data_IF_957134673230
#
_entry.id   IF_957134673230
#
_cell.length_a   1.000
_cell.length_b   1.000
_cell.length_c   1.000
_cell.angle_alpha   90.00
_cell.angle_beta   90.00
_cell.angle_gamma   90.00
#
_symmetry.space_group_name_H-M   'P 1'
#
loop_
_entity.id
_entity.type
_entity.pdbx_description
1 polymer ?
#
# COMPACT_ATOMS: atom_id res chain seq x y z
N UNK A 1 -25.13 5.94 -11.96
CA UNK A 1 -26.58 5.67 -12.21
C UNK A 1 -26.83 4.53 -11.34
N UNK A 2 -27.76 4.09 -10.55
CA UNK A 2 -28.49 2.52 -9.74
C UNK A 2 -29.07 2.14 -10.79
N UNK A 3 -28.22 0.98 -11.51
CA UNK A 3 -28.42 -0.52 -12.13
C UNK A 3 -29.07 -1.46 -11.07
N UNK A 4 -30.33 -2.48 -11.64
CA UNK A 4 -30.10 -3.86 -10.82
C UNK A 4 -29.51 -4.61 -10.97
N UNK A 5 -28.63 -5.39 -10.30
CA UNK A 5 -27.57 -6.53 -10.90
C UNK A 5 -28.59 -8.19 -10.89
N UNK A 6 -28.14 -8.67 -11.98
CA UNK A 6 -28.57 -9.73 -12.21
C UNK A 6 -27.29 -10.90 -12.13
N UNK A 7 -26.90 -11.20 -10.80
CA UNK A 7 -25.55 -11.96 -10.77
C UNK A 7 -25.99 -13.41 -10.49
N UNK A 8 -25.30 -14.66 -11.10
CA UNK A 8 -25.80 -15.56 -11.33
C UNK A 8 -25.43 -16.42 -9.76
N UNK A 9 -25.33 -15.72 -8.81
CA UNK A 9 -24.94 -16.53 -7.18
C UNK A 9 -26.21 -15.90 -6.53
N UNK A 10 -26.69 -16.81 -5.36
CA UNK A 10 -27.47 -16.29 -4.68
C UNK A 10 -28.82 -15.88 -4.91
N UNK A 11 -29.80 -15.00 -3.67
CA UNK A 11 -31.25 -14.52 -4.41
C UNK A 11 -31.12 -13.11 -4.09
N UNK A 12 -32.20 -12.27 -5.00
CA UNK A 12 -31.75 -11.09 -4.67
C UNK A 12 -32.39 -10.50 -3.41
N UNK A 13 -32.23 -9.41 -2.59
CA UNK A 13 -32.66 -9.50 -1.52
C UNK A 13 -31.89 -9.18 -0.28
N UNK A 14 -31.51 -11.25 -0.43
CA UNK A 14 -30.95 -11.98 0.40
C UNK A 14 -29.31 -12.21 0.33
N UNK A 15 -28.33 -11.74 1.69
CA UNK A 15 -26.66 -11.46 1.58
C UNK A 15 -27.30 -13.34 1.28
N UNK A 16 -25.49 -12.96 0.66
CA UNK A 16 -25.02 -14.75 0.58
C UNK A 16 -24.93 -15.47 1.84
N UNK A 17 -25.30 -16.35 2.36
CA UNK A 17 -24.65 -17.57 3.11
C UNK A 17 -23.50 -18.36 2.61
N UNK A 18 -22.92 -18.93 4.05
CA UNK A 18 -21.73 -19.71 3.54
C UNK A 18 -21.24 -20.79 1.91
N UNK A 19 -22.90 -21.09 1.75
CA UNK A 19 -23.21 -22.34 0.39
C UNK A 19 -22.64 -21.21 -1.04
N UNK A 20 -23.64 -20.16 -1.09
CA UNK A 20 -23.01 -18.81 -2.05
C UNK A 20 -21.71 -18.75 -2.42
N UNK A 21 -20.91 -18.18 -0.97
CA UNK A 21 -19.04 -17.97 -1.28
C UNK A 21 -19.05 -19.07 -1.21
N UNK A 22 -18.92 -20.18 -1.05
CA UNK A 22 -18.59 -21.82 -1.61
C UNK A 22 -18.41 -21.56 -2.87
N UNK A 23 -19.42 -21.55 -3.37
CA UNK A 23 -20.02 -21.49 -4.92
C UNK A 23 -19.34 -20.39 -5.69
N UNK A 24 -18.99 -18.92 -5.21
CA UNK A 24 -18.22 -18.30 -5.64
C UNK A 24 -17.29 -18.72 -5.53
N UNK A 25 -16.30 -18.92 -4.93
CA UNK A 25 -14.88 -19.51 -4.57
C UNK A 25 -14.96 -20.66 -5.92
N UNK A 26 -15.27 -21.85 -5.59
CA UNK A 26 -15.67 -22.58 -6.84
C UNK A 26 -15.71 -22.23 -8.22
N UNK A 27 -16.24 -21.02 -8.59
CA UNK A 27 -16.19 -20.69 -9.73
C UNK A 27 -15.11 -19.88 -10.43
N UNK A 28 -14.09 -19.49 -9.23
CA UNK A 28 -13.08 -18.96 -9.49
C UNK A 28 -12.29 -19.72 -10.39
N UNK A 29 -11.54 -19.09 -11.50
CA UNK A 29 -10.49 -19.27 -12.15
C UNK A 29 -9.03 -19.10 -12.52
N UNK A 30 -8.19 -19.50 -11.93
CA UNK A 30 -6.49 -19.44 -11.98
C UNK A 30 -6.31 -18.69 -13.23
N UNK A 31 -5.80 -17.53 -13.06
CA UNK A 31 -5.13 -16.76 -14.54
C UNK A 31 -3.55 -17.44 -15.26
N UNK A 32 -3.06 -17.97 -16.45
CA UNK A 32 -2.72 -18.29 -16.81
C UNK A 32 -1.14 -17.43 -17.02
N UNK A 33 -2.03 -15.91 -17.35
CA UNK A 33 -1.27 -14.73 -17.64
C UNK A 33 -1.01 -14.08 -16.36
N UNK A 34 -1.32 -14.96 -15.07
CA UNK A 34 -1.05 -13.92 -14.20
C UNK A 34 -0.03 -14.96 -12.78
N UNK A 35 0.88 -15.05 -12.88
CA UNK A 35 1.82 -15.78 -11.99
C UNK A 35 2.46 -14.71 -11.29
N UNK A 36 2.35 -14.43 -9.83
CA UNK A 36 2.76 -14.12 -8.58
C UNK A 36 3.87 -14.50 -8.46
N UNK A 37 4.40 -15.27 -8.02
CA UNK A 37 5.79 -15.99 -8.39
C UNK A 37 6.82 -15.13 -9.06
N UNK A 38 6.51 -15.72 -10.41
CA UNK A 38 6.99 -15.18 -11.76
C UNK A 38 7.24 -13.28 -12.15
N UNK A 39 5.63 -13.10 -11.31
CA UNK A 39 5.57 -11.15 -11.45
C UNK A 39 6.55 -11.00 -10.24
N UNK A 40 6.33 -10.95 -9.36
CA UNK A 40 6.94 -10.44 -8.07
C UNK A 40 8.28 -11.08 -7.19
N UNK A 41 7.99 -12.58 -6.65
CA UNK A 41 8.58 -13.43 -6.01
C UNK A 41 10.13 -13.76 -6.90
N UNK A 42 10.44 -13.40 -8.11
CA UNK A 42 11.36 -13.82 -9.07
C UNK A 42 12.70 -13.15 -9.19
N UNK A 43 12.64 -11.93 -8.20
CA UNK A 43 13.62 -10.67 -8.15
C UNK A 43 13.78 -10.82 -6.75
N UNK A 44 13.66 -11.83 -5.92
CA UNK A 44 14.37 -12.09 -4.90
C UNK A 44 15.96 -13.49 -5.61
N UNK A 45 16.92 -12.70 -5.11
CA UNK A 45 18.08 -13.38 -5.35
C UNK A 45 17.87 -15.33 -5.19
N UNK A 46 18.10 -16.31 -5.68
CA UNK A 46 18.08 -17.81 -5.27
C UNK A 46 19.21 -17.40 -4.72
N UNK A 47 20.13 -17.90 -3.15
CA UNK A 47 21.33 -18.18 -3.32
C UNK A 47 20.39 -20.16 -2.69
N UNK A 48 21.07 -20.64 -4.04
CA UNK A 48 21.24 -21.96 -3.92
C UNK A 48 21.99 -22.72 -4.26
N UNK A 49 23.15 -23.14 -3.37
CA UNK A 49 24.28 -24.54 -3.45
C UNK A 49 25.29 -24.60 -5.24
N UNK A 50 26.05 -23.91 -4.41
CA UNK A 50 27.61 -24.69 -4.76
C UNK A 50 27.95 -25.53 -3.74
N UNK A 51 28.05 -27.00 -3.79
CA UNK A 51 28.68 -27.50 -2.91
C UNK A 51 30.45 -27.85 -2.40
N UNK A 52 30.76 -27.07 -1.88
CA UNK A 52 31.94 -27.63 -1.29
C UNK A 52 32.27 -28.23 0.19
N UNK A 53 32.01 -29.54 0.13
CA UNK A 53 32.76 -29.95 1.51
C UNK A 53 33.55 -29.89 1.97
N UNK A 54 33.52 -28.82 3.45
CA UNK A 54 34.78 -29.15 4.57
C UNK A 54 34.39 -28.89 5.82
N UNK A 55 34.27 -29.87 6.43
CA UNK A 55 33.84 -29.28 7.65
C UNK A 55 35.00 -28.49 8.94
N UNK A 56 34.57 -27.77 9.47
CA UNK A 56 34.85 -27.30 10.91
C UNK A 56 33.49 -25.93 10.88
N UNK A 57 33.69 -26.03 12.33
CA UNK A 57 32.95 -24.37 13.10
C UNK A 57 31.77 -23.60 12.74
N UNK A 58 31.05 -23.24 14.11
CA UNK A 58 29.55 -22.94 13.73
C UNK A 58 29.43 -21.43 13.89
N UNK A 59 29.03 -20.63 12.88
CA UNK A 59 27.97 -19.32 13.27
C UNK A 59 26.39 -19.66 12.69
N UNK A 60 25.53 -19.98 13.30
CA UNK A 60 23.92 -19.73 12.46
C UNK A 60 24.18 -18.15 11.76
N UNK A 61 24.51 -18.08 10.57
CA UNK A 61 24.67 -16.74 9.92
C UNK A 61 22.73 -16.64 9.57
N UNK A 62 22.04 -15.71 10.07
CA UNK A 62 20.81 -15.31 9.34
C UNK A 62 21.13 -15.06 7.93
N UNK A 63 20.37 -16.12 6.99
CA UNK A 63 19.75 -16.00 5.84
C UNK A 63 19.40 -14.61 5.13
N UNK A 64 20.51 -13.66 4.77
CA UNK A 64 19.84 -12.09 4.28
C UNK A 64 19.90 -12.70 2.78
N UNK A 65 18.52 -12.99 2.83
CA UNK A 65 18.00 -12.39 0.93
C UNK A 65 18.72 -11.59 0.44
N UNK A 66 19.24 -11.93 -0.92
CA UNK A 66 20.27 -10.89 -1.45
C UNK A 66 19.27 -10.40 -2.30
N UNK A 67 18.27 -9.06 -2.98
CA UNK A 67 17.93 -8.59 -3.46
C UNK A 67 18.56 -8.76 -5.04
N UNK A 68 18.08 -8.95 -6.23
CA UNK A 68 18.19 -8.09 -7.51
C UNK A 68 17.91 -7.02 -7.67
N UNK A 69 17.29 -6.32 -6.67
CA UNK A 69 17.31 -4.95 -7.11
C UNK A 69 17.95 -4.17 -5.90
N UNK A 70 18.75 -3.72 -6.56
CA UNK A 70 19.62 -2.39 -6.18
C UNK A 70 18.89 -1.44 -5.10
N UNK A 71 20.10 -1.92 -3.67
CA UNK A 71 19.44 -0.78 -2.82
C UNK A 71 18.42 -1.14 -1.24
N UNK A 72 17.64 -2.28 -1.84
CA UNK A 72 16.47 -2.71 -1.12
C UNK A 72 16.71 -4.13 -0.99
N UNK A 73 16.10 -4.26 0.50
CA UNK A 73 16.24 -5.69 1.41
C UNK A 73 14.75 -6.54 0.92
N UNK A 74 14.52 -7.56 0.43
CA UNK A 74 13.22 -8.46 0.07
C UNK A 74 12.73 -9.06 1.70
N UNK A 75 11.70 -8.45 2.50
CA UNK A 75 11.42 -9.11 3.49
C UNK A 75 10.03 -9.75 3.04
N UNK A 76 9.87 -11.26 3.55
CA UNK A 76 8.71 -12.00 3.59
C UNK A 76 8.60 -11.74 5.06
N UNK A 77 7.06 -11.45 4.77
CA UNK A 77 6.59 -10.79 6.09
C UNK A 77 5.56 -11.54 6.64
N UNK A 78 5.03 -12.79 6.31
CA UNK A 78 4.08 -14.11 6.25
C UNK A 78 3.54 -14.49 5.29
N UNK A 79 2.62 -15.70 5.13
CA UNK A 79 2.66 -16.24 4.36
C UNK A 79 1.05 -16.68 4.45
N UNK A 80 0.45 -16.10 3.00
CA UNK A 80 -1.01 -16.49 3.21
C UNK A 80 -1.34 -17.88 2.49
N UNK A 81 -2.09 -18.47 3.15
CA UNK A 81 -2.85 -19.84 3.15
C UNK A 81 -4.26 -19.63 2.59
N UNK A 82 -4.65 -20.05 0.80
CA UNK A 82 -5.86 -20.09 0.79
C UNK A 82 -5.89 -21.51 0.94
N UNK A 83 -7.16 -22.22 1.26
CA UNK A 83 -8.18 -23.20 1.24
C UNK A 83 -9.18 -23.28 0.72
N UNK A 84 -9.49 -24.78 0.07
CA UNK A 84 -11.02 -24.96 -0.53
C UNK A 84 -11.83 -25.07 0.50
N UNK A 85 -13.01 -25.81 0.15
CA UNK A 85 -14.11 -25.82 0.84
C UNK A 85 -13.92 -27.38 1.84
N UNK A 86 -12.98 -27.87 1.35
CA UNK A 86 -12.62 -28.90 2.55
C UNK A 86 -11.23 -29.25 3.07
N UNK A 87 -10.62 -28.43 2.61
CA UNK A 87 -9.40 -27.70 3.18
C UNK A 87 -8.39 -29.03 2.54
N UNK A 88 -8.54 -29.80 1.74
CA UNK A 88 -7.94 -30.75 0.58
C UNK A 88 -6.54 -29.88 -0.40
N UNK A 89 -7.17 -28.77 -0.67
CA UNK A 89 -5.78 -27.91 -1.22
C UNK A 89 -5.51 -26.80 -0.68
N UNK A 90 -4.04 -26.36 -0.43
CA UNK A 90 -3.81 -25.22 0.04
C UNK A 90 -3.23 -24.82 -0.84
N UNK A 91 -3.35 -23.39 -1.45
CA UNK A 91 -2.09 -22.42 -2.39
C UNK A 91 -1.56 -21.67 -1.13
N UNK A 92 -0.23 -21.66 -1.37
CA UNK A 92 0.27 -20.60 -0.60
C UNK A 92 1.18 -19.84 -0.98
N UNK A 93 1.13 -18.53 -0.58
CA UNK A 93 1.41 -17.09 -0.97
C UNK A 93 2.54 -16.37 -0.11
N UNK A 94 3.69 -16.57 -0.35
CA UNK A 94 4.77 -15.73 0.54
C UNK A 94 4.51 -13.89 0.34
N UNK A 95 4.26 -13.59 1.00
CA UNK A 95 3.90 -12.00 0.99
C UNK A 95 5.29 -11.46 0.79
N UNK A 96 5.57 -10.16 0.70
CA UNK A 96 6.60 -9.49 -0.31
C UNK A 96 6.47 -7.98 0.20
N UNK A 97 7.04 -7.88 1.02
CA UNK A 97 8.03 -6.24 1.09
C UNK A 97 9.19 -6.06 0.79
N UNK A 98 9.57 -5.01 -0.29
CA UNK A 98 11.02 -4.18 0.05
C UNK A 98 11.24 -2.98 0.60
N UNK A 99 12.37 -3.14 1.34
CA UNK A 99 12.94 -2.03 2.40
C UNK A 99 13.91 -1.51 2.23
N UNK A 100 14.28 -0.36 1.79
CA UNK A 100 15.53 0.45 1.65
C UNK A 100 16.65 -0.21 2.63
N UNK A 101 17.59 -0.68 1.84
CA UNK A 101 18.96 -1.27 2.58
C UNK A 101 19.23 -0.14 3.91
N UNK A 102 19.35 1.19 3.41
CA UNK A 102 19.35 2.09 4.44
C UNK A 102 18.52 2.32 5.37
N UNK A 103 17.30 1.81 5.43
CA UNK A 103 16.64 2.24 6.34
C UNK A 103 16.70 2.61 7.78
N UNK A 104 16.46 3.74 8.43
CA UNK A 104 16.85 4.28 10.17
C UNK A 104 16.57 2.87 10.86
N UNK A 105 15.71 2.68 10.71
CA UNK A 105 14.73 1.46 11.18
C UNK A 105 15.36 0.27 11.33
N UNK A 106 16.17 -0.05 10.31
CA UNK A 106 16.80 -1.21 10.25
C UNK A 106 18.20 -1.40 10.90
N UNK A 107 18.77 -0.66 11.48
CA UNK A 107 19.93 -0.34 12.30
C UNK A 107 19.98 -0.06 14.01
N UNK A 108 20.05 -1.21 14.56
CA UNK A 108 20.45 -1.59 15.81
C UNK A 108 20.83 -0.05 16.16
N UNK A 109 20.15 0.81 17.42
CA UNK A 109 20.80 1.46 18.28
C UNK A 109 22.39 0.70 19.23
N UNK A 110 23.52 2.34 18.35
CA UNK A 110 24.53 1.91 18.49
C UNK A 110 24.31 2.35 20.22
N UNK A 111 25.18 0.82 20.87
CA UNK A 111 25.04 1.12 22.32
C UNK A 111 26.39 2.01 22.46
N UNK A 112 26.61 3.42 22.68
CA UNK A 112 27.97 4.26 22.76
C UNK A 112 27.21 5.58 22.93
N UNK A 113 26.79 6.17 24.15
CA UNK A 113 27.06 7.22 25.03
C UNK A 113 27.87 7.34 25.13
N UNK A 114 29.00 8.01 24.26
CA UNK A 114 30.11 8.95 24.44
C UNK A 114 30.14 10.36 23.57
N UNK A 115 29.49 10.77 25.18
CA UNK A 115 29.37 12.57 25.00
C UNK A 115 31.00 13.00 25.10
N UNK A 116 31.73 13.22 23.69
CA UNK A 116 33.20 13.38 22.89
C UNK A 116 32.69 14.99 23.50
N UNK A 117 32.98 15.44 24.95
CA UNK A 117 33.19 17.15 25.34
C UNK A 117 34.56 17.37 24.29
N UNK A 118 33.70 18.28 23.50
CA UNK A 118 34.94 19.16 22.75
C UNK A 118 34.33 20.36 22.32
N UNK A 119 34.24 21.39 23.27
CA UNK A 119 34.52 23.21 23.22
C UNK A 119 35.08 23.26 21.29
N UNK A 120 34.58 23.45 20.66
CA UNK A 120 35.79 24.09 19.41
C UNK A 120 34.87 25.27 18.84
N UNK A 121 35.22 26.54 19.46
CA UNK A 121 34.73 27.86 19.03
C UNK A 121 35.12 27.87 17.44
N UNK A 122 34.87 27.95 16.19
CA UNK A 122 35.06 28.35 15.11
C UNK A 122 33.83 29.36 14.10
N UNK A 123 33.58 30.45 13.84
CA UNK A 123 33.05 30.93 13.61
C UNK A 123 33.47 30.95 11.81
N UNK A 124 32.64 30.74 10.96
CA UNK A 124 32.57 30.90 9.53
C UNK A 124 31.25 30.41 8.47
N UNK A 125 30.66 31.94 8.14
CA UNK A 125 30.07 31.43 6.83
C UNK A 125 30.83 30.59 5.89
N UNK A 126 30.00 29.68 5.27
CA UNK A 126 29.90 29.66 3.71
C UNK A 126 28.74 28.41 3.45
N UNK A 127 27.76 28.29 2.44
CA UNK A 127 27.24 27.59 1.31
C UNK A 127 27.56 26.52 1.11
N UNK A 128 27.09 25.33 1.54
CA UNK A 128 27.60 23.83 1.27
C UNK A 128 26.68 22.75 1.58
N UNK A 129 26.57 21.96 0.47
CA UNK A 129 24.92 20.39 0.67
C UNK A 129 25.42 19.92 1.52
N UNK A 130 23.97 19.91 2.70
CA UNK A 130 24.08 18.24 3.37
C UNK A 130 24.56 16.86 3.30
N UNK A 131 25.79 16.72 2.81
CA UNK A 131 26.21 15.73 2.86
C UNK A 131 26.58 14.85 3.75
N UNK A 132 26.07 14.36 5.04
CA UNK A 132 27.22 13.35 6.04
C UNK A 132 26.20 14.19 7.32
N UNK A 133 25.08 13.76 7.85
CA UNK A 133 24.53 14.12 9.06
C UNK A 133 23.42 12.52 9.04
N UNK A 134 23.53 11.78 10.49
CA UNK A 134 22.86 10.57 10.50
C UNK A 134 21.36 11.07 11.30
N UNK A 135 21.02 11.97 10.98
CA UNK A 135 19.71 11.95 10.88
C UNK A 135 18.45 10.73 10.52
N UNK A 136 17.49 10.54 11.30
CA UNK A 136 16.08 9.66 10.52
C UNK A 136 15.67 10.15 9.62
N UNK A 137 15.85 9.57 8.65
CA UNK A 137 14.68 10.11 7.05
C UNK A 137 13.55 9.87 7.91
N UNK A 138 12.41 10.26 6.80
CA UNK A 138 11.25 10.17 6.78
C UNK A 138 10.42 8.89 6.20
N UNK A 139 9.87 8.44 6.70
CA UNK A 139 9.96 6.85 6.06
C UNK A 139 8.29 7.29 4.73
N UNK A 140 8.07 6.29 3.68
CA UNK A 140 7.17 6.38 2.72
C UNK A 140 6.76 4.50 2.52
N UNK A 141 5.55 4.78 2.51
CA UNK A 141 4.72 3.37 2.15
C UNK A 141 4.37 3.41 0.48
N UNK A 142 4.84 2.93 -0.06
CA UNK A 142 3.65 2.49 -1.25
C UNK A 142 3.25 1.11 -1.26
N UNK A 143 1.68 0.99 -1.33
CA UNK A 143 1.18 -0.39 -1.76
C UNK A 143 0.75 -0.52 -2.84
N UNK A 144 0.94 -1.69 -3.68
CA UNK A 144 -0.49 -2.07 -4.85
C UNK A 144 -1.07 -3.47 -4.39
N UNK A 145 -1.82 -3.67 -5.19
CA UNK A 145 -2.33 -5.04 -5.90
C UNK A 145 -3.42 -4.76 -4.51
N UNK A 146 -3.95 -4.11 -3.35
CA UNK A 146 -4.57 -4.56 -2.29
C UNK A 146 -5.77 -4.97 -3.13
N UNK A 147 -6.30 -4.83 -4.21
CA UNK A 147 -7.27 -5.80 -4.81
C UNK A 147 -6.28 -6.36 -5.83
N UNK A 148 -6.18 -7.44 -6.54
CA UNK A 148 -5.19 -8.00 -6.87
C UNK A 148 -5.70 -8.13 -8.40
N UNK A 149 -7.05 -7.99 -8.72
CA UNK A 149 -7.36 -7.93 -9.94
C UNK A 149 -6.72 -6.38 -10.87
N UNK A 150 -6.05 -5.73 -9.62
CA UNK A 150 -5.63 -4.32 -10.39
C UNK A 150 -4.39 -4.14 -10.78
N UNK A 151 -4.08 -4.57 -12.04
CA UNK A 151 -2.81 -4.57 -12.56
C UNK A 151 -1.48 -3.70 -12.54
N UNK A 152 -2.44 -2.52 -12.90
CA UNK A 152 -1.50 -1.35 -12.94
C UNK A 152 -0.44 -0.97 -11.40
N UNK A 153 -1.18 -1.28 -10.50
CA UNK A 153 -1.15 -0.85 -9.35
C UNK A 153 0.23 -1.78 -8.48
N UNK A 154 -0.02 -2.80 -9.11
CA UNK A 154 1.05 -4.52 -8.92
C UNK A 154 2.45 -3.67 -10.01
N UNK A 155 2.21 -3.65 -10.88
CA UNK A 155 3.18 -2.91 -11.89
C UNK A 155 4.02 -2.00 -12.00
N UNK A 156 3.45 -1.00 -11.55
CA UNK A 156 3.46 0.71 -11.16
C UNK A 156 4.55 0.35 -9.83
N UNK A 157 4.34 0.09 -8.64
CA UNK A 157 4.95 -0.39 -7.83
C UNK A 157 6.62 -0.95 -7.93
N UNK A 158 6.27 -2.36 -8.77
CA UNK A 158 7.21 -2.66 -9.31
C UNK A 158 8.36 -2.03 -10.06
N UNK A 159 7.71 -1.31 -11.11
CA UNK A 159 8.40 -0.51 -11.82
C UNK A 159 9.28 0.44 -10.79
N UNK A 160 8.32 1.65 -10.48
CA UNK A 160 9.28 2.17 -9.28
C UNK A 160 10.30 1.54 -8.02
N UNK A 161 10.21 0.17 -8.00
CA UNK A 161 11.55 -0.14 -7.18
C UNK A 161 12.72 -0.60 -8.17
N UNK A 162 12.35 -1.07 -9.52
CA UNK A 162 13.18 -1.29 -10.93
C UNK A 162 13.50 -0.53 -11.70
N UNK A 163 13.15 0.62 -11.87
CA UNK A 163 13.68 1.68 -12.41
C UNK A 163 14.77 2.25 -12.09
N UNK A 164 15.68 1.88 -11.13
CA UNK A 164 16.38 2.86 -10.25
C UNK A 164 16.02 4.41 -9.01
N UNK A 165 14.89 4.67 -9.58
CA UNK A 165 14.40 6.16 -9.37
C UNK A 165 14.24 5.99 -8.06
N UNK A 166 13.66 4.64 -7.43
CA UNK A 166 13.72 4.42 -5.99
C UNK A 166 14.56 4.26 -5.21
N UNK A 167 15.64 3.61 -5.52
CA UNK A 167 17.25 3.25 -5.09
C UNK A 167 18.12 4.49 -5.42
N UNK A 168 18.01 5.14 -6.85
CA UNK A 168 18.75 6.09 -6.99
C UNK A 168 18.68 7.56 -6.49
N UNK A 169 17.34 8.10 -6.75
CA UNK A 169 17.25 9.24 -5.70
C UNK A 169 16.40 9.35 -5.28
N UNK A 170 15.17 8.55 -4.75
CA UNK A 170 14.31 8.89 -3.53
C UNK A 170 15.10 8.22 -2.39
N UNK A 171 15.75 7.27 -1.99
CA UNK A 171 16.36 6.33 -1.32
C UNK A 171 17.51 7.44 -0.20
N UNK A 172 17.57 8.77 -0.76
CA UNK A 172 18.63 9.93 -0.49
C UNK A 172 17.90 10.50 0.94
N UNK A 173 16.57 10.54 0.67
CA UNK A 173 15.39 11.67 1.33
C UNK A 173 14.92 10.76 2.40
N UNK A 174 14.20 8.91 1.70
CA UNK A 174 12.86 8.69 2.56
C UNK A 174 13.56 7.42 2.43
N UNK A 175 13.43 6.24 4.30
CA UNK A 175 13.46 5.19 3.87
C UNK A 175 11.83 5.11 3.55
N UNK A 176 12.07 4.10 2.77
CA UNK A 176 11.54 3.54 1.60
C UNK A 176 10.42 2.12 1.84
N UNK A 177 9.19 1.89 1.85
CA UNK A 177 8.82 0.72 2.06
C UNK A 177 7.51 0.39 0.96
N UNK A 178 8.19 -0.37 0.00
CA UNK A 178 7.19 -1.04 -1.02
C UNK A 178 6.38 -2.31 -0.95
N UNK A 179 5.42 -2.46 -0.65
CA UNK A 179 4.64 -3.58 -0.90
C UNK A 179 3.81 -3.91 -2.35
N UNK A 180 4.28 -4.44 -3.19
CA UNK A 180 3.86 -4.33 -4.52
C UNK A 180 2.47 -5.34 -4.59
N UNK A 181 2.29 -5.86 -4.06
CA UNK A 181 1.28 -7.29 -4.16
C UNK A 181 0.69 -7.57 -2.70
N UNK A 182 -0.52 -6.96 -1.79
CA UNK A 182 -1.23 -7.42 -0.81
C UNK A 182 -2.08 -8.27 -0.67
N UNK A 183 -2.81 -8.39 -2.02
CA UNK A 183 -3.59 -9.74 -2.36
C UNK A 183 -3.17 -10.94 -3.21
N UNK A 184 -1.96 -11.67 -2.86
CA UNK A 184 -1.32 -11.96 -4.50
C UNK A 184 -2.62 -13.31 -5.16
N UNK A 185 -3.16 -13.92 -4.67
CA UNK A 185 -4.31 -14.68 -4.55
C UNK A 185 -5.13 -14.37 -5.44
N UNK A 186 -5.72 -12.74 -5.09
CA UNK A 186 -6.70 -11.87 -6.01
C UNK A 186 -5.81 -11.51 -6.85
N UNK A 187 -4.38 -11.50 -7.32
CA UNK A 187 -3.89 -11.09 -8.48
C UNK A 187 -4.03 -12.21 -9.54
N UNK A 188 -3.43 -13.48 -9.22
CA UNK A 188 -3.52 -15.15 -10.12
C UNK A 188 -5.13 -15.12 -10.16
N UNK A 189 -6.19 -14.61 -9.59
CA UNK A 189 -7.45 -15.25 -9.71
C UNK A 189 -8.29 -14.38 -11.04
N UNK A 190 -7.39 -13.11 -10.62
CA UNK A 190 -8.43 -11.75 -11.18
C UNK A 190 -9.38 -11.36 -10.34
N UNK A 191 -9.41 -11.18 -9.27
CA UNK A 191 -10.15 -11.21 -8.37
C UNK A 191 -9.81 -9.79 -7.21
N UNK A 192 -11.43 -9.30 -6.95
CA UNK A 192 -11.35 -7.85 -6.18
C UNK A 192 -11.41 -8.30 -4.76
N UNK A 193 -11.81 -9.52 -4.43
CA UNK A 193 -12.28 -9.68 -3.21
C UNK A 193 -10.88 -11.16 -2.44
N UNK A 194 -10.86 -11.35 -1.62
CA UNK A 194 -10.11 -12.44 -0.99
C UNK A 194 -10.78 -14.09 -1.20
N UNK A 195 -10.17 -14.91 -1.06
CA UNK A 195 -11.37 -16.34 -1.42
C UNK A 195 -12.52 -16.79 -0.20
N UNK A 196 -12.39 -15.70 0.90
CA UNK A 196 -13.97 -15.69 1.21
C UNK A 196 -14.70 -14.58 1.27
N UNK A 197 -14.71 -14.34 -0.12
CA UNK A 197 -15.82 -13.29 -0.52
C UNK A 197 -15.64 -11.57 0.50
N UNK A 198 -14.41 -11.40 0.54
CA UNK A 198 -13.76 -9.89 1.55
C UNK A 198 -13.15 -9.05 0.80
N UNK A 199 -14.07 -8.35 0.76
CA UNK A 199 -12.97 -7.08 0.30
C UNK A 199 -12.06 -6.57 1.09
N UNK A 200 -10.43 -6.75 0.47
CA UNK A 200 -9.43 -6.46 1.61
C UNK A 200 -9.22 -5.07 1.76
N UNK A 201 -10.01 -4.39 0.65
CA UNK A 201 -9.61 -2.43 0.79
C UNK A 201 -10.72 -1.75 1.54
N UNK A 202 -11.60 -3.02 2.52
CA UNK A 202 -12.56 -2.87 3.19
C UNK A 202 -12.21 -3.27 4.84
N UNK A 203 -10.84 -3.22 5.05
CA UNK A 203 -10.39 -4.46 6.11
C UNK A 203 -9.61 -4.01 6.51
N UNK A 204 -9.10 -2.03 6.79
CA UNK A 204 -7.99 -1.75 7.17
C UNK A 204 -8.49 -1.19 8.40
N UNK A 205 -9.80 -1.37 9.53
CA UNK A 205 -10.02 -0.75 10.21
C UNK A 205 -9.68 -1.66 11.44
N UNK A 206 -9.08 -0.02 12.44
CA UNK A 206 -8.77 -0.26 14.03
C UNK A 206 -9.69 -1.66 14.37
N UNK A 207 -9.31 -2.90 15.28
CA UNK A 207 -9.88 -3.89 16.06
C UNK A 207 -10.16 -3.15 17.43
N UNK A 208 -11.44 -2.48 17.07
CA UNK A 208 -11.92 -2.08 18.80
C UNK A 208 -12.59 -3.17 19.55
N UNK A 209 -12.05 -3.05 20.97
CA UNK A 209 -12.57 -4.41 22.40
C UNK A 209 -13.75 -4.87 21.45
N UNK A 210 -15.01 -3.91 20.86
CA UNK A 210 -16.26 -4.28 20.91
C UNK A 210 -16.64 -4.57 20.06
N UNK A 211 -16.01 -4.32 18.64
CA UNK A 211 -15.84 -5.07 17.37
C UNK A 211 -16.12 -6.50 17.41
N UNK A 212 -16.75 -7.62 17.69
CA UNK A 212 -16.77 -8.81 17.67
C UNK A 212 -16.68 -9.48 15.86
N UNK A 213 -16.36 -9.02 15.16
CA UNK A 213 -15.71 -9.09 13.78
C UNK A 213 -15.00 -7.75 13.24
N UNK A 214 -14.18 -7.97 13.91
CA UNK A 214 -13.20 -6.57 12.73
C UNK A 214 -12.83 -7.56 11.50
N UNK A 215 -13.44 -7.16 10.40
CA UNK A 215 -13.78 -7.93 9.08
C UNK A 215 -12.16 -7.76 8.54
N UNK A 216 -10.80 -7.82 9.63
CA UNK A 216 -9.61 -7.61 8.48
C UNK A 216 -9.71 -8.97 7.76
N UNK A 217 -8.75 -9.23 6.56
CA UNK A 217 -8.80 -10.10 5.91
C UNK A 217 -7.28 -10.46 6.75
N UNK A 218 -6.75 -11.82 6.26
CA UNK A 218 -5.44 -12.08 6.37
C UNK A 218 -4.75 -11.40 5.89
N UNK A 219 -4.49 -10.83 4.21
CA UNK A 219 -3.56 -9.87 3.82
C UNK A 219 -3.76 -8.25 4.39
N UNK A 220 -4.74 -7.86 5.04
CA UNK A 220 -4.91 -6.82 5.77
C UNK A 220 -4.14 -6.68 7.02
N UNK A 221 -4.19 -7.56 7.61
CA UNK A 221 -4.01 -8.45 8.97
C UNK A 221 -2.43 -8.53 9.22
N UNK A 222 -1.86 -9.00 8.35
CA UNK A 222 -0.48 -9.51 8.27
C UNK A 222 0.53 -8.39 7.64
N UNK A 223 -0.19 -7.75 6.44
CA UNK A 223 0.34 -6.69 6.02
C UNK A 223 0.10 -5.15 7.65
N UNK A 224 -0.44 -4.61 8.39
CA UNK A 224 -0.75 -4.29 9.67
C UNK A 224 0.36 -4.63 10.67
N UNK A 225 0.54 -5.85 10.42
CA UNK A 225 1.18 -6.11 11.69
C UNK A 225 2.79 -6.29 11.19
N UNK A 226 2.80 -6.49 10.20
CA UNK A 226 4.27 -5.85 9.54
C UNK A 226 4.65 -4.96 9.73
N UNK A 227 3.94 -3.42 9.65
CA UNK A 227 4.44 -2.32 8.99
C UNK A 227 4.41 -1.61 10.95
N UNK A 228 3.97 -2.46 12.02
CA UNK A 228 3.89 -2.40 13.38
C UNK A 228 5.08 -2.89 14.11
N UNK A 229 5.71 -3.88 13.30
CA UNK A 229 6.48 -4.96 13.71
C UNK A 229 7.91 -4.35 13.46
N UNK A 230 7.90 -2.85 12.37
CA UNK A 230 8.99 -2.29 11.61
C UNK A 230 10.03 -1.36 12.82
N UNK A 231 11.66 -1.94 12.95
CA UNK A 231 12.27 -1.38 14.01
C UNK A 231 12.04 -1.74 15.50
N UNK A 232 11.24 -2.86 16.07
CA UNK A 232 11.36 -3.98 16.96
C UNK A 232 12.96 -4.46 16.56
N UNK A 233 13.21 -4.92 17.91
CA UNK A 233 14.66 -5.59 17.74
C UNK A 233 13.58 -7.15 17.47
N UNK A 234 14.01 -8.20 17.33
CA UNK A 234 13.30 -9.33 17.48
C UNK A 234 13.59 -9.94 18.67
N UNK A 235 13.15 -9.71 20.28
CA UNK A 235 13.59 -11.27 21.12
C UNK A 235 13.15 -12.25 20.38
N UNK A 236 13.84 -13.17 20.19
CA UNK A 236 13.66 -14.90 19.58
C UNK A 236 13.22 -15.39 20.95
N UNK A 237 11.86 -15.62 21.01
CA UNK A 237 11.02 -16.47 21.89
C UNK A 237 9.87 -15.65 22.38
N UNK A 238 8.70 -16.16 22.65
CA UNK A 238 7.67 -15.86 22.71
C UNK A 238 7.47 -14.57 24.12
N UNK A 239 7.89 -13.72 23.77
CA UNK A 239 7.90 -12.51 24.84
C UNK A 239 7.66 -11.23 23.91
N UNK A 240 6.65 -10.61 23.60
CA UNK A 240 7.05 -8.98 23.13
C UNK A 240 7.64 -8.43 23.96
N UNK A 241 8.83 -7.94 23.72
CA UNK A 241 10.17 -7.43 24.43
C UNK A 241 9.48 -6.14 25.21
N UNK A 242 9.94 -5.93 26.42
CA UNK A 242 9.70 -5.11 27.12
C UNK A 242 9.70 -3.45 26.30
N UNK A 243 8.25 -2.30 26.25
CA UNK A 243 8.48 -0.87 25.70
C UNK A 243 9.30 -0.30 26.56
N UNK A 244 10.33 0.10 26.05
CA UNK A 244 11.59 1.29 26.38
C UNK A 244 10.64 2.20 26.61
N UNK A 245 10.45 2.94 27.20
CA UNK A 245 10.39 4.23 27.86
C UNK A 245 11.37 5.90 28.24
N UNK A 246 10.94 6.82 27.45
CA UNK A 246 12.14 7.83 28.01
C UNK A 246 11.45 8.15 29.35
N UNK A 247 12.04 9.01 29.93
CA UNK A 247 12.15 9.33 31.72
C UNK A 247 10.54 9.88 31.46
N UNK A 248 10.46 10.53 30.57
CA UNK A 248 8.89 11.31 30.65
C UNK A 248 7.32 10.45 29.98
N UNK A 249 7.81 9.14 29.98
CA UNK A 249 6.65 8.20 29.56
C UNK A 249 6.60 7.96 28.51
N UNK A 250 7.08 8.67 27.13
CA UNK A 250 7.25 8.75 26.00
C UNK A 250 7.70 7.14 25.04
N UNK A 251 6.54 6.08 24.69
CA UNK A 251 7.06 4.94 24.39
C UNK A 251 8.78 5.23 23.22
N UNK A 252 9.55 4.56 23.46
CA UNK A 252 10.85 4.58 22.38
C UNK A 252 10.68 3.82 21.67
N UNK A 253 10.52 4.00 20.29
CA UNK A 253 10.17 3.49 19.08
C UNK A 253 11.18 3.78 17.87
N UNK A 254 12.24 2.94 18.01
CA UNK A 254 12.98 2.76 16.89
C UNK A 254 12.37 3.16 15.20
N UNK A 255 11.10 2.34 15.51
CA UNK A 255 10.22 2.22 14.02
C UNK A 255 10.41 3.73 13.42
N UNK A 256 9.66 3.56 11.72
CA UNK A 256 9.32 4.30 11.11
C UNK A 256 9.08 5.77 11.68
N UNK A 257 9.35 6.68 10.74
CA UNK A 257 8.43 7.44 10.85
C UNK A 257 7.61 8.63 10.20
N UNK A 258 6.18 8.20 9.54
CA UNK A 258 6.03 7.55 8.38
C UNK A 258 5.23 9.31 8.16
N UNK A 259 5.79 9.26 6.92
CA UNK A 259 5.82 10.71 6.10
C UNK A 259 4.32 10.48 5.14
N UNK A 260 4.59 9.70 4.40
CA UNK A 260 3.60 9.23 3.08
C UNK A 260 2.97 7.84 3.25
N UNK A 261 2.10 7.57 2.69
CA UNK A 261 0.82 6.85 2.11
C UNK A 261 0.70 6.86 0.41
N UNK A 262 1.34 5.76 -0.79
CA UNK A 262 0.66 6.06 -2.14
C UNK A 262 0.22 4.61 -2.34
N UNK A 263 -1.11 4.65 -2.05
CA UNK A 263 -2.05 3.12 -2.41
C UNK A 263 -2.39 3.15 -4.33
N UNK A 264 -1.88 2.23 -4.77
CA UNK A 264 -1.85 2.19 -6.31
C UNK A 264 -3.17 1.24 -6.43
N UNK A 265 -4.55 2.30 -7.04
CA UNK A 265 -5.46 1.43 -7.69
C UNK A 265 -5.55 1.82 -8.90
N UNK A 266 -6.42 0.77 -9.47
CA UNK A 266 -7.41 1.43 -10.79
C UNK A 266 -8.90 0.50 -11.03
N UNK A 267 -10.15 1.83 -11.17
CA UNK A 267 -11.24 1.53 -11.40
C UNK A 267 -10.96 0.61 -12.84
N UNK A 268 -12.23 -0.34 -13.41
CA UNK A 268 -12.08 -1.00 -14.47
C UNK A 268 -13.57 -1.34 -14.82
N UNK A 269 -13.36 -1.73 -16.28
CA UNK A 269 -14.75 -2.11 -17.07
C UNK A 269 -15.35 -3.36 -16.07
N UNK A 270 -14.64 -4.42 -15.14
CA UNK A 270 -15.42 -5.24 -14.86
C UNK A 270 -15.49 -5.28 -13.71
N UNK A 271 -15.53 -3.71 -13.00
CA UNK A 271 -15.99 -3.28 -11.39
C UNK A 271 -17.45 -2.67 -11.83
N UNK A 272 -17.69 -2.95 -12.90
CA UNK A 272 -19.50 -2.83 -13.42
C UNK A 272 -20.08 -3.95 -13.81
N UNK A 273 -19.21 -4.52 -14.72
CA UNK A 273 -19.16 -6.21 -14.89
C UNK A 273 -19.61 -7.33 -14.62
N UNK A 274 -18.75 -7.28 -12.91
CA UNK A 274 -18.30 -8.61 -12.20
C UNK A 274 -18.53 -8.30 -10.83
N UNK A 275 -17.23 -7.20 -10.23
CA UNK A 275 -17.78 -6.89 -9.17
C UNK A 275 -18.70 -6.46 -8.26
N UNK A 276 -18.95 -5.18 -8.81
CA UNK A 276 -20.30 -4.24 -8.34
C UNK A 276 -21.56 -5.40 -8.54
N UNK A 277 -22.10 -5.67 -9.47
CA UNK A 277 -23.00 -7.14 -9.58
C UNK A 277 -22.67 -7.99 -8.18
N UNK A 278 -21.59 -8.62 -8.59
CA UNK A 278 -21.06 -9.58 -7.41
C UNK A 278 -21.57 -9.24 -5.87
N UNK A 279 -20.89 -8.27 -5.27
CA UNK A 279 -21.30 -7.30 -4.31
C UNK A 279 -22.39 -7.08 -3.55
N UNK A 280 -23.47 -6.71 -4.79
CA UNK A 280 -24.67 -6.52 -4.48
C UNK A 280 -25.16 -7.51 -4.04
N UNK A 281 -25.50 -8.85 -4.90
CA UNK A 281 -25.80 -9.60 -4.84
C UNK A 281 -25.26 -10.84 -3.17
N UNK A 282 -24.15 -10.38 -3.11
CA UNK A 282 -23.27 -10.66 -1.98
C UNK A 282 -24.10 -9.82 -0.64
N UNK A 283 -24.19 -8.82 -0.44
CA UNK A 283 -24.71 -7.87 0.45
C UNK A 283 -26.53 -8.21 0.77
N UNK A 284 -26.80 -8.37 -0.37
CA UNK A 284 -28.64 -8.76 -0.36
C UNK A 284 -29.08 -6.92 -0.98
N UNK A 285 -28.33 -6.42 -1.54
CA UNK A 285 -28.76 -5.34 -2.09
C UNK A 285 -29.27 -5.55 -3.67
N UNK A 286 -30.44 -5.35 -4.19
CA UNK A 286 -30.66 -5.16 -5.54
C UNK A 286 -30.18 -3.84 -6.29
N UNK A 287 -29.66 -3.59 -6.40
CA UNK A 287 -29.31 -2.42 -7.31
C UNK A 287 -27.53 -1.83 -6.73
N UNK A 288 -26.98 -1.48 -7.77
CA UNK A 288 -25.16 -1.18 -7.86
C UNK A 288 -24.97 0.38 -8.50
N UNK A 289 -24.07 0.98 -8.31
CA UNK A 289 -23.44 2.10 -9.32
C UNK A 289 -22.88 1.65 -10.11
N UNK A 290 -22.98 2.03 -11.07
CA UNK A 290 -23.04 1.00 -12.73
C UNK A 290 -21.57 2.14 -13.12
N UNK A 291 -21.41 3.55 -12.58
CA UNK A 291 -20.84 4.04 -12.85
C UNK A 291 -18.93 4.50 -12.81
N UNK A 292 -18.32 4.68 -14.68
CA UNK A 292 -16.94 4.57 -14.09
C UNK A 292 -16.73 5.70 -14.94
N UNK A 293 -15.72 6.34 -13.99
CA UNK A 293 -15.44 7.88 -14.29
C UNK A 293 -13.77 7.41 -15.28
N UNK A 294 -14.07 7.98 -16.81
CA UNK A 294 -13.04 8.28 -17.64
C UNK A 294 -11.78 8.60 -17.73
N UNK A 295 -11.32 7.91 -16.58
CA UNK A 295 -9.97 8.44 -16.38
C UNK A 295 -9.18 8.47 -14.85
N UNK A 296 -7.99 9.08 -15.11
CA UNK A 296 -7.49 8.44 -13.69
C UNK A 296 -7.84 10.30 -12.75
N UNK A 297 -7.81 9.11 -11.22
CA UNK A 297 -8.35 9.93 -10.46
C UNK A 297 -8.11 9.68 -8.73
N UNK A 298 -7.71 10.73 -8.41
CA UNK A 298 -7.48 10.02 -6.36
C UNK A 298 -8.71 10.32 -5.54
N UNK A 299 -8.65 9.45 -4.47
CA UNK A 299 -9.35 9.81 -3.33
C UNK A 299 -7.80 10.37 -2.25
N UNK A 300 -7.94 11.26 -1.83
CA UNK A 300 -7.21 11.83 -0.66
C UNK A 300 -7.52 12.45 0.14
N UNK A 301 -6.68 11.93 1.20
CA UNK A 301 -7.24 11.86 2.74
C UNK A 301 -7.07 13.32 3.49
N UNK A 302 -7.96 14.46 4.18
CA UNK A 302 -7.92 14.95 4.74
C UNK A 302 -8.34 15.56 6.35
N UNK A 303 -7.41 16.26 7.26
CA UNK A 303 -8.42 16.37 8.69
C UNK A 303 -9.63 16.32 8.42
N UNK A 304 -10.08 15.79 9.84
CA UNK A 304 -11.54 15.63 10.03
C UNK A 304 -12.20 17.16 10.03
N UNK A 305 -11.75 18.03 10.56
CA UNK A 305 -11.81 19.57 10.58
C UNK A 305 -11.90 20.11 9.14
N UNK A 306 -10.85 19.92 8.09
CA UNK A 306 -10.89 20.17 6.60
C UNK A 306 -11.76 20.26 5.60
N UNK A 307 -13.08 19.68 6.53
CA UNK A 307 -13.86 19.38 5.96
C UNK A 307 -14.69 20.42 4.95
N UNK A 308 -14.82 20.93 3.36
CA UNK A 308 -15.07 21.48 2.52
C UNK A 308 -15.32 23.32 2.52
N UNK A 309 -14.35 23.77 3.58
CA UNK A 309 -14.83 24.96 3.32
C UNK A 309 -13.55 25.78 3.98
N UNK A 310 -12.61 25.36 3.01
CA UNK A 310 -11.39 26.70 3.01
C UNK A 310 -10.51 26.44 4.08
N UNK A 311 -10.52 25.32 4.80
CA UNK A 311 -9.48 25.58 5.65
C UNK A 311 -8.12 25.86 5.49
N UNK A 312 -7.84 25.74 6.63
CA UNK A 312 -6.36 26.63 6.23
C UNK A 312 -4.98 25.44 6.01
N UNK A 313 -4.77 24.08 5.76
CA UNK A 313 -3.95 23.55 5.44
C UNK A 313 -3.81 23.06 3.68
N UNK A 314 -3.80 24.54 3.09
CA UNK A 314 -3.37 24.72 1.74
C UNK A 314 -2.35 23.41 0.83
N UNK A 315 -1.31 23.18 1.81
CA UNK A 315 -0.47 22.25 1.61
C UNK A 315 -0.86 20.65 1.24
N UNK A 316 -2.06 20.38 2.47
CA UNK A 316 -2.18 19.05 1.72
C UNK A 316 -3.24 19.04 0.76
N UNK A 317 -3.69 20.32 -0.03
CA UNK A 317 -4.41 20.44 -1.55
C UNK A 317 -3.47 20.63 -2.46
N UNK A 318 -2.34 21.26 -2.31
CA UNK A 318 -1.26 21.14 -3.15
C UNK A 318 -0.18 19.92 -3.55
N UNK A 319 -0.36 19.06 -2.72
CA UNK A 319 0.26 17.62 -2.60
C UNK A 319 -0.83 17.04 -3.58
N UNK A 320 -2.24 16.77 -3.64
CA UNK A 320 -2.67 16.32 -4.75
C UNK A 320 -2.79 16.99 -6.10
N UNK A 321 -2.62 18.16 -6.01
CA UNK A 321 -2.44 19.11 -7.15
C UNK A 321 -1.35 18.17 -8.10
N UNK A 322 -0.01 18.43 -7.52
CA UNK A 322 0.80 18.02 -7.88
C UNK A 322 0.91 16.39 -8.42
N UNK A 323 0.15 15.75 -7.94
CA UNK A 323 0.23 14.08 -8.23
C UNK A 323 -0.83 14.54 -9.24
N UNK A 324 -1.95 15.06 -9.20
CA UNK A 324 -2.25 14.99 -10.77
C UNK A 324 -1.99 15.92 -12.22
N UNK A 325 -0.75 17.04 -11.25
CA UNK A 325 0.01 17.19 -12.78
C UNK A 325 1.02 16.61 -12.75
N UNK A 326 1.28 15.85 -12.47
CA UNK A 326 2.10 14.87 -12.98
C UNK A 326 1.81 13.88 -13.96
N UNK A 327 0.74 13.04 -13.68
CA UNK A 327 -0.12 12.08 -13.86
C UNK A 327 -0.64 12.66 -15.51
N UNK A 328 -1.47 13.84 -15.66
CA UNK A 328 -2.04 14.47 -17.13
C UNK A 328 -0.80 14.61 -17.75
N UNK A 329 0.69 14.50 -17.51
CA UNK A 329 1.89 14.77 -18.83
C UNK A 329 2.59 13.20 -18.72
N UNK A 330 1.84 11.78 -18.61
CA UNK A 330 2.33 10.19 -18.11
C UNK A 330 1.88 9.39 -19.82
N UNK A 331 0.70 10.49 -20.81
CA UNK A 331 0.12 9.86 -21.64
C UNK A 331 -1.25 9.10 -21.21
N UNK A 332 -1.84 9.35 -20.08
CA UNK A 332 -3.08 9.01 -19.15
C UNK A 332 -4.00 10.77 -19.27
N UNK A 333 -5.37 10.67 -18.65
CA UNK A 333 -6.08 11.81 -18.65
C UNK A 333 -6.61 11.81 -17.14
N UNK A 334 -7.53 13.09 -16.98
CA UNK A 334 -7.71 12.82 -15.26
C UNK A 334 -9.38 12.69 -15.72
N UNK A 335 -9.78 11.92 -14.65
CA UNK A 335 -11.43 11.89 -14.84
C UNK A 335 -12.00 13.07 -14.74
N UNK A 336 -13.23 13.66 -15.58
CA UNK A 336 -13.93 14.36 -15.25
C UNK A 336 -14.75 14.31 -14.32
N UNK A 337 -15.42 15.07 -13.79
CA UNK A 337 -16.66 15.45 -12.72
C UNK A 337 -17.57 15.16 -13.62
N UNK A 338 -19.01 14.29 -12.81
CA UNK A 338 -20.31 14.17 -13.14
C UNK A 338 -21.14 14.46 -13.40
N UNK A 339 -22.06 14.86 -14.12
CA UNK A 339 -23.10 15.96 -14.03
C UNK A 339 -23.68 16.25 -12.71
N UNK A 340 -23.95 15.10 -12.02
CA UNK A 340 -24.37 15.50 -10.76
C UNK A 340 -22.95 15.63 -9.70
N UNK A 341 -21.77 16.28 -10.34
CA UNK A 341 -21.09 16.83 -9.12
C UNK A 341 -19.94 15.64 -8.74
N UNK A 342 -19.99 14.58 -8.80
CA UNK A 342 -19.58 13.41 -8.29
C UNK A 342 -18.43 12.81 -9.61
N UNK A 343 -17.56 12.35 -8.58
CA UNK A 343 -16.62 10.75 -8.80
C UNK A 343 -16.58 9.32 -8.16
N UNK A 344 -17.08 8.77 -9.15
CA UNK A 344 -17.56 7.62 -8.70
C UNK A 344 -18.25 7.62 -7.74
N UNK A 345 -19.55 8.35 -7.58
CA UNK A 345 -20.36 8.27 -6.72
C UNK A 345 -20.12 9.31 -4.83
N UNK A 346 -19.11 9.80 -5.57
CA UNK A 346 -18.69 10.34 -4.31
C UNK A 346 -18.69 11.86 -4.57
N UNK A 347 -19.48 12.92 -3.67
CA UNK A 347 -18.84 14.06 -4.17
C UNK A 347 -17.50 14.42 -4.73
N UNK A 348 -17.33 15.03 -5.50
CA UNK A 348 -15.88 15.56 -6.17
C UNK A 348 -15.91 16.76 -5.73
N UNK A 349 -14.41 17.04 -5.22
CA UNK A 349 -13.81 18.29 -4.73
C UNK A 349 -13.21 19.20 -6.16
N UNK A 350 -12.62 18.19 -7.36
CA UNK A 350 -12.65 19.12 -8.45
C UNK A 350 -12.34 17.55 -9.61
N UNK A 351 -12.05 18.23 -10.72
CA UNK A 351 -11.23 17.65 -11.55
C UNK A 351 -10.36 16.38 -11.10
N UNK A 352 -10.42 15.21 -11.39
CA UNK A 352 -9.39 14.04 -11.07
C UNK A 352 -9.32 13.77 -9.46
N UNK A 353 -10.51 14.41 -8.60
CA UNK A 353 -9.84 14.94 -6.95
C UNK A 353 -11.09 15.22 -6.58
N UNK A 354 -11.40 13.78 -5.47
CA UNK A 354 -12.12 13.73 -4.27
C UNK A 354 -11.24 13.49 -3.17
N UNK A 355 -11.95 14.22 -2.05
CA UNK A 355 -11.38 14.33 -0.40
C UNK A 355 -11.96 13.80 0.55
N UNK A 356 -11.76 12.83 1.27
CA UNK A 356 -12.45 11.79 2.28
C UNK A 356 -11.51 12.48 3.59
N UNK A 357 -12.28 12.32 4.69
CA UNK A 357 -11.47 12.80 6.07
C UNK A 357 -10.56 11.38 6.73
N UNK A 358 -10.11 12.22 7.06
CA UNK A 358 -9.10 10.65 7.74
C UNK A 358 -10.13 9.28 8.40
N UNK A 359 -11.46 10.47 9.48
CA UNK A 359 -12.27 9.43 10.02
C UNK A 359 -13.07 8.51 8.80
N UNK A 360 -13.44 9.19 7.52
CA UNK A 360 -14.37 8.69 6.85
C UNK A 360 -13.84 7.43 6.01
N UNK A 361 -12.11 7.63 6.06
CA UNK A 361 -10.48 6.62 5.39
C UNK A 361 -10.86 5.66 6.47
N UNK A 362 -10.45 5.68 7.26
CA UNK A 362 -10.55 4.41 8.13
C UNK A 362 -12.27 4.00 8.79
N UNK A 363 -13.13 4.14 9.07
CA UNK A 363 -14.76 3.72 8.90
C UNK A 363 -14.67 3.31 7.71
N UNK A 364 -14.45 3.60 6.57
CA UNK A 364 -14.37 2.63 5.08
C UNK A 364 -13.61 1.43 5.10
N UNK A 365 -12.48 1.71 6.13
CA UNK A 365 -11.67 0.91 6.16
C UNK A 365 -10.63 0.25 4.63
N UNK A 366 -10.39 1.76 4.02
CA UNK A 366 -9.29 1.54 2.92
C UNK A 366 -7.98 1.86 3.34
N UNK A 367 -7.12 1.24 2.80
CA UNK A 367 -5.34 0.63 3.17
C UNK A 367 -4.71 2.25 3.01
N UNK A 368 -5.20 3.56 2.12
CA UNK A 368 -4.63 4.51 2.56
C UNK A 368 -5.11 5.09 3.63
N UNK A 369 -4.27 5.70 4.70
CA UNK A 369 -4.37 5.85 6.20
C UNK A 369 -5.28 5.09 6.81
N UNK A 370 -5.92 3.89 6.16
CA UNK A 370 -6.36 2.42 7.09
C UNK A 370 -4.95 2.03 7.82
N UNK A 371 -3.73 1.44 6.85
CA UNK A 371 -2.81 0.71 7.27
C UNK A 371 -1.92 1.52 8.01
N UNK A 372 -2.23 2.97 7.39
CA UNK A 372 -1.18 3.95 8.26
C UNK A 372 -2.08 5.04 9.10
N UNK A 373 -2.68 4.78 10.11
CA UNK A 373 -3.54 5.79 10.65
C UNK A 373 -3.04 7.45 10.59
N UNK A 374 -2.50 7.42 11.25
CA UNK A 374 -1.58 8.87 11.65
C UNK A 374 -0.18 9.31 10.47
N UNK A 375 -0.51 8.75 9.19
CA UNK A 375 0.38 9.39 8.35
C UNK A 375 -0.11 10.59 7.65
N UNK A 376 0.69 11.72 7.95
CA UNK A 376 0.18 13.27 7.01
C UNK A 376 -0.10 12.94 5.78
N UNK A 377 0.61 12.41 5.04
CA UNK A 377 0.32 12.18 3.31
C UNK A 377 -0.42 10.91 2.62
N UNK A 378 -1.80 10.61 2.66
CA UNK A 378 -2.50 9.20 2.06
C UNK A 378 -3.25 9.76 1.30
N UNK A 379 -3.13 8.94 0.23
CA UNK A 379 -3.31 9.37 -1.14
C UNK A 379 -3.86 7.24 -2.03
N UNK A 380 -5.09 7.19 -2.39
CA UNK A 380 -5.65 6.29 -3.23
C UNK A 380 -5.81 6.47 -4.52
N UNK A 381 -4.31 5.80 -5.52
CA UNK A 381 -4.35 6.39 -6.85
C UNK A 381 -6.07 5.33 -7.86
N UNK A 382 -6.53 5.84 -8.87
CA UNK A 382 -7.16 5.09 -9.61
C UNK A 382 -6.76 5.76 -11.05
N UNK A 383 -6.42 4.89 -11.56
CA UNK A 383 -6.16 4.37 -13.04
C UNK A 383 -7.23 3.64 -13.92
N UNK A 384 -7.68 4.08 -15.17
CA UNK A 384 -8.17 3.91 -15.62
C UNK A 384 -8.11 2.75 -17.20
N UNK A 385 -7.67 1.95 -16.77
CA UNK A 385 -6.93 0.97 -18.10
C UNK A 385 -8.02 0.43 -19.18
N UNK A 386 -9.52 0.39 -19.56
CA UNK A 386 -10.47 0.49 -20.02
C UNK A 386 -10.57 1.37 -21.31
N UNK A 387 -9.61 2.69 -21.20
CA UNK A 387 -10.44 3.85 -21.55
C UNK A 387 -9.42 3.86 -23.09
N UNK A 388 -10.69 4.31 -24.25
CA UNK A 388 -9.76 4.15 -25.28
C UNK A 388 -8.78 5.04 -25.59
N UNK A 389 -8.67 5.85 -24.79
CA UNK A 389 -7.34 7.47 -24.52
C UNK A 389 -6.26 6.86 -23.94
N UNK A 390 -6.24 5.53 -23.90
CA UNK A 390 -4.80 4.91 -22.61
C UNK A 390 -4.49 3.57 -23.08
N UNK A 391 -3.13 3.46 -22.39
CA UNK A 391 -2.65 1.64 -22.64
C UNK A 391 -2.46 1.26 -21.29
N UNK A 392 -2.37 0.32 -21.06
CA UNK A 392 -2.06 -0.72 -19.67
C UNK A 392 -0.74 -0.03 -19.14
N UNK A 393 0.23 0.35 -20.45
CA UNK A 393 1.39 1.01 -20.74
C UNK A 393 1.22 2.11 -19.87
N UNK A 394 0.54 3.14 -20.40
CA UNK A 394 0.22 4.00 -19.74
C UNK A 394 -0.09 4.20 -18.54
N UNK A 395 -1.23 3.75 -18.02
CA UNK A 395 -1.20 3.66 -16.41
C UNK A 395 -0.63 2.69 -15.64
N UNK A 396 0.28 1.74 -16.41
CA UNK A 396 1.64 1.73 -15.56
C UNK A 396 2.61 2.82 -15.04
N UNK A 397 2.86 3.80 -16.09
CA UNK A 397 3.21 5.04 -15.96
C UNK A 397 2.93 5.69 -15.18
N UNK A 398 1.76 6.53 -14.96
CA UNK A 398 0.94 7.14 -14.62
C UNK A 398 0.99 6.67 -12.99
N UNK A 399 0.84 5.37 -12.13
CA UNK A 399 0.84 4.51 -11.17
C UNK A 399 1.96 5.65 -10.78
N UNK A 400 3.39 5.46 -11.82
CA UNK A 400 4.85 5.40 -11.28
C UNK A 400 5.00 7.33 -11.49
N UNK A 401 4.65 8.11 -12.10
CA UNK A 401 4.40 9.19 -11.91
C UNK A 401 3.77 9.87 -10.92
N UNK A 402 2.94 9.14 -10.43
CA UNK A 402 1.71 9.67 -8.94
C UNK A 402 2.39 9.32 -7.65
N UNK A 403 3.44 8.15 -7.96
CA UNK A 403 4.50 8.36 -6.98
C UNK A 403 5.63 8.98 -6.93
N UNK A 404 6.13 9.63 -7.85
CA UNK A 404 7.10 10.75 -8.00
C UNK A 404 6.94 11.64 -7.73
N UNK A 405 5.67 12.12 -8.29
CA UNK A 405 5.01 13.70 -7.98
C UNK A 405 4.72 13.75 -6.53
N UNK A 406 4.00 12.90 -5.90
CA UNK A 406 4.21 13.01 -4.36
C UNK A 406 5.32 13.20 -3.97
N UNK A 407 6.65 12.59 -4.06
CA UNK A 407 7.49 12.61 -3.42
C UNK A 407 8.32 13.48 -3.45
N UNK A 408 8.16 14.06 -4.94
CA UNK A 408 8.99 15.21 -5.18
C UNK A 408 8.42 16.66 -4.37
N UNK A 409 7.18 16.56 -4.65
CA UNK A 409 6.19 17.78 -3.86
C UNK A 409 7.19 17.53 -2.06
N UNK A 410 7.35 16.23 -1.32
CA UNK A 410 7.70 16.19 -0.18
C UNK A 410 9.07 16.38 -0.05
N UNK A 411 9.93 16.43 -1.42
CA UNK A 411 11.63 17.35 -1.22
C UNK A 411 11.06 18.62 -1.63
N UNK A 412 10.57 19.04 -2.26
CA UNK A 412 10.55 20.82 -2.31
C UNK A 412 10.39 21.61 -1.29
N UNK A 413 9.77 20.64 -0.23
CA UNK A 413 9.43 21.78 1.26
C UNK A 413 8.13 21.89 1.68
N UNK A 414 7.32 20.50 0.60
CA UNK A 414 6.11 20.44 0.76
C UNK A 414 5.66 20.28 2.05
N UNK A 415 5.50 21.63 2.87
CA UNK A 415 5.14 21.83 4.66
C UNK A 415 4.82 20.47 5.02
N UNK A 416 5.07 20.15 6.06
CA UNK A 416 4.48 18.91 7.14
C UNK A 416 3.35 19.67 7.85
N UNK A 417 2.04 19.18 7.50
CA UNK A 417 1.28 19.96 8.66
C UNK A 417 1.63 19.19 9.61
N UNK A 418 1.78 20.33 11.19
CA UNK A 418 2.22 20.33 11.96
C UNK A 418 1.14 20.03 13.06
#
# INVERSE_FOLDING_TARGET
MRTKHDYPIGTPGVPWGIDERWTWLASRRKRRDRDYRAAICARMSSSSTSSSSSSFDGDEDHDCHRSDIAGFVPIVYGTLEVKDEDGSNVEEYPLLAYVSENASFLRPRSSSGEEGGGRGMTSGSDGGGICGGGGKKPAVLITGGVHGYETSGIFGAMHFLTSGLAGGRYSRHYDIVVVPCVSPWGYEYNERWTARAIDPNRSFRPSTEDDPNPTRTEESSKLISFLNRLGRTPNIGEDDGEDEYEEDGTMIRNGPDWLCHVDLHETTDTDVTEYRPARAARDGQLDFDDRIPDGFYLFGAVDDDDNDNGGSNNCVREFYDAILSGVEGSGTHLAEVENDGTLCGYKATRRGLLLLSRSACANMGICAGGALPNVPYAVTTEAYPDSCRTSGEDCVNAQVEAICAALDFLIDGGVVPR
#
